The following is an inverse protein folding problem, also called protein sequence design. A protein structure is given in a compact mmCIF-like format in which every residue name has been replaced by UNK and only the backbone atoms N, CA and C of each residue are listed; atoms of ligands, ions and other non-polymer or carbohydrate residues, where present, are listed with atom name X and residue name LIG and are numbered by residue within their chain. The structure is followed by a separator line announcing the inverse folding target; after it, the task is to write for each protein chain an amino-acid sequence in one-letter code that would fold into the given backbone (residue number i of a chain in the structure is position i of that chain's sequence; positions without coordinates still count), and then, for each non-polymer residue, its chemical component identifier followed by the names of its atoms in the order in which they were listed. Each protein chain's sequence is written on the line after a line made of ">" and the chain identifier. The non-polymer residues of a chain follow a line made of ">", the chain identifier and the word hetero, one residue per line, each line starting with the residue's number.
data_IF_996719132463
#
_entry.id   IF_996719132463
#
_cell.length_a   1.000
_cell.length_b   1.000
_cell.length_c   1.000
_cell.angle_alpha   90.00
_cell.angle_beta   90.00
_cell.angle_gamma   90.00
#
_symmetry.space_group_name_H-M   'P 1'
#
loop_
_entity.id
_entity.type
_entity.pdbx_description
1 polymer ?
#
# COMPACT_ATOMS: atom_id res chain seq x y z
N UNK A 1 13.96 1.87 40.64
CA UNK A 1 14.88 1.48 39.10
C UNK A 1 14.38 0.70 38.72
N UNK A 2 13.40 0.83 37.28
CA UNK A 2 13.62 -0.35 36.51
C UNK A 2 14.19 -0.63 35.49
N UNK A 3 15.03 -2.33 35.63
CA UNK A 3 16.11 -2.54 35.10
C UNK A 3 16.11 -2.21 33.62
N UNK A 4 16.19 -1.55 32.51
CA UNK A 4 16.38 -1.28 31.60
C UNK A 4 16.61 -2.76 30.69
N UNK A 5 15.84 -3.46 30.35
CA UNK A 5 15.58 -4.44 29.40
C UNK A 5 15.59 -4.15 28.02
N UNK A 6 16.92 -4.04 27.05
CA UNK A 6 16.47 -3.32 25.60
C UNK A 6 15.86 -4.08 24.63
N UNK A 7 16.00 -5.73 25.51
CA UNK A 7 14.71 -6.80 24.51
C UNK A 7 13.52 -6.78 24.51
N UNK A 8 12.65 -6.49 25.76
CA UNK A 8 11.92 -6.39 26.14
C UNK A 8 11.19 -5.38 25.45
N UNK A 9 12.13 -3.85 25.14
CA UNK A 9 11.67 -2.47 25.14
C UNK A 9 11.72 -2.68 23.66
N UNK A 10 12.21 -3.48 22.45
CA UNK A 10 11.90 -3.95 21.06
C UNK A 10 11.26 -4.36 20.89
N UNK A 11 10.84 -5.35 21.79
CA UNK A 11 9.47 -6.24 21.55
C UNK A 11 8.02 -5.59 21.43
N UNK A 12 8.09 -5.04 22.54
CA UNK A 12 7.07 -4.10 23.10
C UNK A 12 6.85 -3.07 21.71
N UNK A 13 8.06 -2.20 21.57
CA UNK A 13 7.49 -1.48 19.97
C UNK A 13 7.46 -2.04 19.09
N UNK A 14 7.94 -3.33 18.65
CA UNK A 14 7.15 -4.30 17.79
C UNK A 14 5.73 -4.36 17.84
N UNK A 15 5.08 -4.58 18.76
CA UNK A 15 3.80 -4.91 18.59
C UNK A 15 3.05 -3.37 18.56
N UNK A 16 3.81 -2.41 18.60
CA UNK A 16 3.02 -1.57 18.22
C UNK A 16 3.10 -0.71 17.02
N UNK A 17 3.63 -1.76 16.33
CA UNK A 17 4.29 -1.24 14.81
C UNK A 17 5.27 -0.02 15.02
N UNK A 18 5.79 0.22 15.71
CA UNK A 18 6.86 1.21 15.91
C UNK A 18 8.30 0.98 15.69
N UNK A 19 8.46 0.28 14.07
CA UNK A 19 9.02 -0.37 13.91
C UNK A 19 10.99 0.25 13.61
N UNK A 20 10.52 1.42 13.48
CA UNK A 20 12.17 2.60 13.46
C UNK A 20 12.64 2.85 14.95
N UNK A 21 11.89 2.96 15.25
CA UNK A 21 11.91 3.55 17.09
C UNK A 21 12.64 1.78 17.33
N UNK A 22 12.20 0.71 17.24
CA UNK A 22 12.56 -0.07 17.40
C UNK A 22 14.20 -0.24 17.09
N UNK A 23 14.65 -0.23 16.12
CA UNK A 23 15.78 -0.37 15.31
C UNK A 23 16.63 0.30 15.97
N UNK A 24 16.30 1.94 16.33
CA UNK A 24 17.10 3.12 16.57
C UNK A 24 17.05 2.53 18.23
N UNK A 25 16.84 1.90 18.63
CA UNK A 25 16.81 1.41 20.19
C UNK A 25 17.83 0.03 20.17
N UNK A 26 17.45 -0.72 19.01
CA UNK A 26 17.81 -2.10 19.27
C UNK A 26 19.62 -2.06 18.47
N UNK A 27 19.87 -1.57 17.42
CA UNK A 27 21.20 -1.09 17.23
C UNK A 27 22.47 -0.53 18.20
N UNK A 28 22.04 0.74 19.27
CA UNK A 28 22.75 1.02 20.08
C UNK A 28 22.96 0.28 21.48
N UNK A 29 22.11 -0.68 21.48
CA UNK A 29 22.08 -1.24 22.47
C UNK A 29 22.57 -2.37 22.41
N UNK A 30 22.71 -3.35 20.99
CA UNK A 30 23.71 -4.50 20.87
C UNK A 30 25.33 -4.07 20.94
N UNK A 31 25.55 -2.85 20.78
CA UNK A 31 27.10 -2.25 21.51
C UNK A 31 27.22 -2.05 22.26
N UNK A 32 26.52 -2.23 23.19
CA UNK A 32 26.68 -2.50 25.15
C UNK A 32 26.41 -3.49 25.69
N UNK A 33 26.01 -3.84 25.36
CA UNK A 33 25.56 -5.55 25.91
C UNK A 33 26.63 -6.27 25.99
N UNK A 34 27.19 -6.63 27.14
CA UNK A 34 28.49 -7.30 26.94
C UNK A 34 28.07 -8.53 27.29
N UNK A 35 26.77 -9.35 28.23
CA UNK A 35 26.47 -10.28 27.82
C UNK A 35 25.69 -11.05 26.34
N UNK A 36 26.09 -12.16 26.36
CA UNK A 36 26.63 -12.71 24.94
C UNK A 36 25.18 -13.40 24.36
N UNK A 37 24.44 -14.02 25.73
CA UNK A 37 22.26 -14.51 25.20
C UNK A 37 21.48 -13.56 24.63
N UNK A 38 22.40 -12.13 25.51
CA UNK A 38 21.39 -11.06 25.43
C UNK A 38 21.35 -10.24 23.63
N UNK A 39 22.98 -10.30 23.82
CA UNK A 39 23.50 -9.75 21.89
C UNK A 39 23.09 -10.88 21.13
N UNK A 40 23.33 -11.75 21.70
CA UNK A 40 22.61 -12.55 20.26
C UNK A 40 20.58 -12.40 19.76
N UNK A 41 20.21 -12.28 20.91
CA UNK A 41 18.88 -11.74 21.04
C UNK A 41 18.52 -10.58 20.08
N UNK A 42 19.35 -9.26 20.75
CA UNK A 42 18.89 -8.40 19.79
C UNK A 42 19.81 -8.49 18.54
N UNK A 43 20.80 -9.09 18.15
CA UNK A 43 21.29 -9.15 17.21
C UNK A 43 20.27 -9.80 15.96
N UNK A 44 19.27 -10.80 16.20
CA UNK A 44 18.36 -11.73 16.07
C UNK A 44 17.35 -11.07 16.00
N UNK A 45 16.70 -10.30 16.52
CA UNK A 45 15.58 -8.54 16.32
C UNK A 45 16.06 -7.31 15.66
N UNK A 46 17.10 -7.49 15.37
CA UNK A 46 17.77 -6.53 14.69
C UNK A 46 17.82 -6.75 13.05
N UNK A 47 18.34 -7.84 12.56
CA UNK A 47 18.15 -9.03 11.36
C UNK A 47 16.44 -9.23 11.06
N UNK A 48 15.28 -9.45 11.91
CA UNK A 48 14.17 -9.48 11.84
C UNK A 48 13.17 -8.86 11.20
N UNK A 49 13.87 -7.12 12.29
CA UNK A 49 13.05 -5.97 11.69
C UNK A 49 13.85 -5.46 10.27
N UNK A 50 15.25 -5.55 9.86
CA UNK A 50 15.57 -4.86 8.69
C UNK A 50 15.21 -5.61 7.50
N UNK A 51 14.71 -7.43 7.77
CA UNK A 51 14.29 -7.89 6.57
C UNK A 51 13.00 -7.51 6.33
N UNK A 52 12.15 -7.14 7.54
CA UNK A 52 11.14 -6.73 7.15
C UNK A 52 10.69 -4.96 7.08
N UNK A 53 12.02 -4.47 6.61
CA UNK A 53 11.68 -3.29 6.17
C UNK A 53 12.27 -2.85 4.91
N UNK A 54 13.06 -3.74 4.49
CA UNK A 54 13.08 -4.39 3.06
C UNK A 54 12.18 -4.73 2.35
N UNK A 55 11.25 -5.79 2.83
CA UNK A 55 9.62 -5.97 2.46
C UNK A 55 8.99 -5.01 2.06
N UNK A 56 8.47 -4.08 3.24
CA UNK A 56 7.63 -2.82 3.28
C UNK A 56 8.33 -1.74 2.40
N UNK A 57 9.56 -1.96 2.15
CA UNK A 57 9.73 -0.92 1.28
C UNK A 57 10.10 -1.21 -0.33
N UNK A 58 9.93 -2.64 -0.61
CA UNK A 58 10.37 -2.98 -1.66
C UNK A 58 8.34 -2.93 -2.05
N UNK A 59 7.28 -3.28 -1.51
CA UNK A 59 6.43 -3.27 -1.64
C UNK A 59 5.81 -1.59 -2.07
N UNK A 60 6.13 -0.75 -1.01
CA UNK A 60 6.13 0.53 -1.73
C UNK A 60 6.38 1.18 -2.95
N UNK A 61 7.09 0.22 -3.26
CA UNK A 61 8.32 0.37 -4.58
C UNK A 61 7.14 0.15 -5.80
N UNK A 62 7.21 -1.04 -5.26
CA UNK A 62 6.19 -1.68 -6.23
C UNK A 62 4.74 -1.41 -6.29
N UNK A 63 3.68 -0.80 -5.60
CA UNK A 63 3.15 -0.13 -5.52
C UNK A 63 2.84 1.35 -6.28
N UNK A 64 3.89 2.27 -6.02
CA UNK A 64 4.14 3.50 -6.45
C UNK A 64 4.66 2.86 -8.04
N UNK A 65 5.49 1.65 -8.49
CA UNK A 65 5.57 1.30 -9.66
C UNK A 65 4.09 1.16 -10.91
N UNK A 66 3.19 0.32 -9.76
CA UNK A 66 2.03 -0.03 -10.45
C UNK A 66 0.92 1.12 -10.82
N UNK A 67 1.14 2.01 -10.15
CA UNK A 67 0.33 3.40 -9.92
C UNK A 67 1.00 4.15 -11.51
N UNK A 68 2.26 4.49 -11.66
CA UNK A 68 2.37 5.12 -12.15
C UNK A 68 2.46 4.85 -13.91
N UNK A 69 2.54 3.21 -13.54
CA UNK A 69 2.36 2.88 -15.32
C UNK A 69 1.16 2.00 -15.65
N UNK A 70 0.08 2.10 -14.76
CA UNK A 70 -1.26 1.94 -15.04
C UNK A 70 -1.90 3.41 -15.29
N UNK A 71 -1.26 4.48 -14.73
CA UNK A 71 -1.95 6.41 -14.89
C UNK A 71 -3.65 6.08 -14.76
N UNK A 72 -3.84 5.27 -13.43
CA UNK A 72 -5.32 4.60 -12.55
C UNK A 72 -4.67 5.43 -11.18
N UNK A 73 -6.09 6.41 -11.13
CA UNK A 73 -5.76 7.31 -9.92
C UNK A 73 -6.87 6.38 -8.71
N UNK A 74 -7.12 5.14 -9.12
CA UNK A 74 -7.64 4.51 -7.46
C UNK A 74 -6.31 3.75 -7.15
N UNK A 75 -5.47 3.22 -8.35
CA UNK A 75 -4.01 2.42 -8.08
C UNK A 75 -3.14 3.61 -7.33
N UNK A 76 -3.17 4.70 -7.76
CA UNK A 76 -2.25 6.01 -7.11
C UNK A 76 -2.98 6.30 -5.48
N UNK A 77 -4.03 5.88 -5.20
CA UNK A 77 -4.75 5.92 -4.10
C UNK A 77 -3.82 5.21 -3.40
N UNK A 78 -4.20 4.08 -3.75
CA UNK A 78 -3.28 3.05 -2.87
C UNK A 78 -2.12 2.39 -2.52
N UNK A 79 -1.47 3.09 -3.18
CA UNK A 79 0.32 3.57 -3.35
C UNK A 79 0.43 4.47 -2.67
N UNK A 80 -0.30 5.78 -2.25
CA UNK A 80 -0.37 6.36 -1.17
C UNK A 80 -0.23 5.97 -0.06
N UNK A 81 -2.17 5.26 0.44
CA UNK A 81 -1.83 4.81 1.45
C UNK A 81 -0.65 3.28 2.03
N UNK A 82 -0.20 2.95 1.22
CA UNK A 82 0.92 2.09 1.68
C UNK A 82 2.28 3.03 1.67
N UNK A 83 2.66 3.94 1.40
CA UNK A 83 3.63 4.58 1.88
C UNK A 83 3.53 5.46 2.49
N UNK A 84 2.65 5.65 3.43
CA UNK A 84 2.23 6.24 4.31
C UNK A 84 2.12 5.37 5.71
N UNK A 85 1.94 4.45 5.55
CA UNK A 85 1.89 3.54 6.12
C UNK A 85 3.05 2.99 6.96
N UNK A 86 3.72 2.70 5.56
CA UNK A 86 5.52 2.55 5.35
C UNK A 86 5.94 3.89 6.67
N UNK A 87 5.90 4.84 6.06
CA UNK A 87 6.80 5.63 7.05
C UNK A 87 6.30 6.26 8.35
N UNK A 88 4.90 5.65 8.81
CA UNK A 88 4.08 5.83 9.92
C UNK A 88 5.17 4.41 10.75
N UNK A 89 5.52 3.33 10.31
CA UNK A 89 6.14 2.11 10.90
C UNK A 89 7.29 2.06 11.05
N UNK A 90 8.68 2.94 9.85
CA UNK A 90 9.42 3.34 10.01
C UNK A 90 10.13 4.63 9.91
N UNK A 91 9.04 5.23 10.58
CA UNK A 91 9.92 6.81 10.87
C UNK A 91 10.64 6.84 11.73
N UNK A 92 12.08 7.31 11.15
CA UNK A 92 13.40 7.84 12.07
C UNK A 92 14.69 6.72 11.33
N UNK A 93 14.44 6.16 10.52
CA UNK A 93 15.33 4.87 9.72
C UNK A 93 15.47 5.45 8.51
N UNK A 94 16.95 5.43 7.65
CA UNK A 94 17.36 5.60 6.67
C UNK A 94 16.39 5.77 5.21
N UNK A 95 15.46 5.13 5.01
CA UNK A 95 14.49 5.23 4.16
C UNK A 95 13.58 5.57 4.40
N UNK A 96 13.10 7.01 5.44
CA UNK A 96 12.52 7.78 5.44
C UNK A 96 12.55 9.03 3.96
N UNK A 97 13.11 9.41 3.92
CA UNK A 97 13.81 10.49 3.04
C UNK A 97 13.61 10.06 1.76
N UNK A 98 13.42 8.79 1.24
CA UNK A 98 13.09 8.08 0.06
C UNK A 98 11.88 7.89 0.02
N UNK A 99 10.95 7.61 0.78
CA UNK A 99 9.41 7.31 1.23
C UNK A 99 8.88 8.60 0.87
N UNK A 100 9.40 9.72 1.38
CA UNK A 100 8.78 10.74 1.48
C UNK A 100 8.94 11.45 0.25
N UNK A 101 9.77 11.68 -0.69
CA UNK A 101 9.69 11.78 -2.02
C UNK A 101 8.91 11.17 -2.92
N UNK A 102 8.84 9.40 -2.88
CA UNK A 102 8.03 8.72 -3.41
C UNK A 102 6.61 9.24 -2.95
N UNK A 103 6.36 9.80 -2.42
CA UNK A 103 5.11 10.30 -1.47
C UNK A 103 4.97 10.72 -1.97
N UNK A 104 5.64 12.18 -2.34
CA UNK A 104 5.25 13.37 -3.35
C UNK A 104 5.13 13.39 -4.26
N UNK A 105 6.50 12.61 -5.06
CA UNK A 105 6.15 12.24 -6.73
C UNK A 105 4.82 11.60 -7.06
N UNK A 106 4.34 10.96 -6.30
CA UNK A 106 3.02 10.35 -6.68
C UNK A 106 1.84 11.34 -6.27
N UNK A 107 1.82 12.38 -5.30
CA UNK A 107 0.58 13.40 -4.82
C UNK A 107 1.22 14.30 -6.15
N UNK A 108 2.06 14.20 -7.22
CA UNK A 108 2.15 15.53 -8.03
C UNK A 108 1.55 15.09 -9.57
N UNK A 109 1.87 13.38 -9.73
CA UNK A 109 1.16 12.83 -10.66
C UNK A 109 -0.31 12.90 -10.30
N UNK A 110 -0.90 12.27 -9.39
CA UNK A 110 -2.39 12.43 -9.20
C UNK A 110 -2.73 13.73 -9.15
N UNK A 111 -2.16 14.85 -8.84
CA UNK A 111 -2.66 16.42 -9.52
C UNK A 111 -2.69 16.52 -10.99
N UNK A 112 -1.52 15.61 -11.45
CA UNK A 112 -1.45 15.97 -12.95
C UNK A 112 -2.03 15.02 -13.96
N UNK A 113 -3.35 14.08 -13.27
CA UNK A 113 -3.94 13.07 -13.85
C UNK A 113 -5.15 13.51 -14.65
N UNK A 114 -5.20 13.79 -15.96
CA UNK A 114 -6.80 14.20 -16.64
C UNK A 114 -7.83 14.13 -15.87
N UNK A 115 -9.08 14.54 -16.03
CA UNK A 115 -10.22 14.60 -15.15
C UNK A 115 -10.53 13.36 -16.36
N UNK A 116 -10.55 13.08 -17.53
CA UNK A 116 -10.95 12.18 -18.57
C UNK A 116 -10.88 10.65 -17.74
N UNK A 117 -9.36 10.22 -17.08
CA UNK A 117 -9.27 9.11 -16.79
C UNK A 117 -9.84 8.82 -15.51
N UNK A 118 -10.16 9.51 -14.68
CA UNK A 118 -11.32 9.64 -13.62
C UNK A 118 -12.12 9.46 -13.66
N UNK A 119 -13.24 9.72 -15.14
CA UNK A 119 -14.08 9.35 -15.28
C UNK A 119 -14.34 8.23 -16.18
N UNK A 120 -13.81 7.99 -16.63
CA UNK A 120 -13.10 6.34 -17.37
C UNK A 120 -14.36 5.73 -16.82
N UNK A 121 -13.92 5.23 -15.63
CA UNK A 121 -14.82 3.60 -15.48
C UNK A 121 -16.85 4.28 -15.24
N UNK A 122 -17.20 5.44 -15.07
CA UNK A 122 -18.05 5.78 -15.49
C UNK A 122 -18.90 6.04 -16.67
N UNK A 123 -17.94 6.32 -17.71
CA UNK A 123 -18.16 6.60 -19.53
C UNK A 123 -18.10 5.20 -19.63
N UNK A 124 -17.40 4.02 -18.90
CA UNK A 124 -17.91 2.18 -19.46
C UNK A 124 -18.87 1.66 -18.69
N UNK A 125 -19.15 2.01 -17.61
CA UNK A 125 -20.58 2.00 -17.37
C UNK A 125 -21.75 2.51 -18.11
N UNK A 126 -21.80 3.56 -18.25
CA UNK A 126 -23.06 4.43 -19.10
C UNK A 126 -23.08 3.97 -20.62
N UNK A 127 -22.23 3.30 -20.87
CA UNK A 127 -22.31 2.59 -22.26
C UNK A 127 -22.26 0.83 -22.31
N UNK A 128 -22.10 0.60 -20.86
CA UNK A 128 -22.72 -0.33 -21.15
C UNK A 128 -24.07 -0.21 -20.77
N UNK A 129 -24.97 0.32 -19.64
CA UNK A 129 -26.19 0.47 -19.79
C UNK A 129 -26.73 0.43 -20.96
N UNK A 130 -26.21 1.50 -21.57
CA UNK A 130 -27.07 2.08 -23.22
C UNK A 130 -26.86 0.38 -24.21
N UNK A 131 -25.87 -0.16 -24.07
CA UNK A 131 -26.13 -1.77 -25.34
C UNK A 131 -26.91 -2.32 -24.29
N UNK A 132 -27.36 -2.42 -23.14
CA UNK A 132 -28.67 -3.43 -22.28
C UNK A 132 -29.79 -2.60 -22.77
N UNK A 133 -29.59 -1.38 -22.94
CA UNK A 133 -31.34 -0.79 -23.27
C UNK A 133 -31.21 -1.32 -24.71
N UNK A 134 -30.09 -1.39 -25.33
CA UNK A 134 -29.89 -1.92 -26.85
C UNK A 134 -30.30 -3.21 -27.43
N UNK A 135 -30.70 -3.96 -26.22
CA UNK A 135 -30.72 -5.34 -26.76
C UNK A 135 -29.07 -6.30 -26.69
N UNK A 136 -28.00 -5.41 -26.45
CA UNK A 136 -26.81 -6.24 -27.24
C UNK A 136 -26.11 -6.52 -25.39
N UNK A 137 -26.61 -7.63 -24.67
CA UNK A 137 -26.51 -8.36 -23.73
C UNK A 137 -24.74 -8.98 -23.74
N UNK A 138 -24.33 -9.12 -24.58
CA UNK A 138 -22.86 -9.86 -24.12
C UNK A 138 -21.52 -8.97 -24.61
N UNK A 139 -21.97 -7.74 -25.21
CA UNK A 139 -21.24 -6.71 -25.79
C UNK A 139 -21.62 -5.76 -24.22
N UNK A 140 -22.35 -5.89 -23.66
CA UNK A 140 -22.59 -4.88 -22.06
C UNK A 140 -22.09 -5.16 -20.75
N UNK A 141 -21.97 -6.97 -20.95
CA UNK A 141 -21.67 -7.98 -19.87
C UNK A 141 -20.28 -8.07 -20.29
N UNK A 142 -19.84 -7.95 -21.14
CA UNK A 142 -18.06 -7.95 -21.15
C UNK A 142 -17.63 -6.34 -21.06
N UNK A 143 -18.24 -5.45 -20.82
CA UNK A 143 -17.87 -3.85 -20.74
C UNK A 143 -17.96 -4.00 -18.89
N UNK A 144 -18.92 -4.52 -18.80
CA UNK A 144 -19.42 -4.56 -17.26
C UNK A 144 -17.76 -5.28 -16.43
N UNK A 145 -17.27 -6.56 -17.06
CA UNK A 145 -16.85 -7.52 -16.13
C UNK A 145 -15.21 -6.43 -16.81
N UNK A 146 -15.09 -6.19 -17.56
CA UNK A 146 -13.87 -5.38 -17.99
C UNK A 146 -13.81 -4.19 -16.92
N UNK A 147 -14.90 -3.40 -16.95
CA UNK A 147 -14.82 -2.25 -15.77
C UNK A 147 -14.67 -3.07 -14.30
N UNK A 148 -15.35 -4.02 -13.95
CA UNK A 148 -14.91 -4.55 -12.82
C UNK A 148 -13.65 -5.00 -12.59
N UNK A 149 -13.08 -5.63 -13.45
CA UNK A 149 -11.91 -6.41 -13.64
C UNK A 149 -10.47 -4.96 -13.72
N UNK A 150 -10.84 -4.30 -14.17
CA UNK A 150 -9.55 -2.79 -14.53
C UNK A 150 -9.81 -1.84 -12.92
N UNK A 151 -11.12 -1.57 -12.83
CA UNK A 151 -11.71 -0.45 -12.24
C UNK A 151 -12.08 -0.72 -10.53
N UNK A 152 -11.70 -1.73 -9.78
CA UNK A 152 -12.49 -2.59 -8.82
C UNK A 152 -12.80 -1.60 -7.76
N UNK A 153 -12.17 -0.50 -7.53
CA UNK A 153 -12.03 0.51 -6.46
C UNK A 153 -12.98 1.61 -6.77
N UNK A 154 -13.78 1.81 -8.36
CA UNK A 154 -14.40 2.98 -8.76
C UNK A 154 -15.72 2.76 -7.57
N UNK A 155 -16.77 4.28 -7.52
CA UNK A 155 -17.10 3.81 -7.35
C UNK A 155 -18.54 3.17 -8.17
N UNK A 156 -18.47 3.32 -9.14
CA UNK A 156 -19.82 2.67 -9.97
C UNK A 156 -19.01 0.95 -10.35
N UNK A 157 -18.38 0.30 -9.05
CA UNK A 157 -17.83 -0.96 -9.53
C UNK A 157 -18.79 -1.66 -8.67
N UNK A 158 -19.40 -1.56 -8.00
CA UNK A 158 -20.54 -2.42 -6.91
C UNK A 158 -21.78 -2.51 -8.07
N UNK A 159 -22.36 -1.38 -8.59
CA UNK A 159 -23.00 -1.33 -9.55
C UNK A 159 -22.95 -2.06 -10.38
N UNK A 160 -21.73 -2.13 -10.96
CA UNK A 160 -21.72 -2.59 -12.06
C UNK A 160 -21.62 -4.36 -12.02
N UNK A 161 -20.98 -4.68 -10.25
CA UNK A 161 -20.86 -6.21 -9.75
C UNK A 161 -22.80 -6.68 -9.89
N UNK A 162 -23.11 -5.69 -8.88
CA UNK A 162 -25.19 -6.35 -9.69
C UNK A 162 -25.80 -6.45 -10.84
N UNK A 163 -25.44 -5.49 -11.31
CA UNK A 163 -25.60 -5.78 -12.83
C UNK A 163 -25.25 -7.07 -13.77
N UNK A 164 -24.48 -7.63 -13.35
CA UNK A 164 -23.55 -8.33 -14.17
C UNK A 164 -23.78 -9.84 -13.52
N UNK A 165 -24.72 -9.41 -12.12
CA UNK A 165 -25.37 -11.40 -11.72
C UNK A 165 -26.74 -11.27 -12.12
N UNK A 166 -27.78 -9.63 -12.47
CA UNK A 166 -28.64 -10.38 -13.14
C UNK A 166 -28.79 -10.26 -14.43
N UNK A 167 -27.79 -10.33 -15.20
CA UNK A 167 -27.25 -10.91 -16.40
C UNK A 167 -27.13 -12.13 -16.29
N UNK A 168 -26.76 -12.67 -15.62
CA UNK A 168 -25.94 -14.37 -15.48
C UNK A 168 -27.09 -15.31 -15.15
N UNK A 169 -28.42 -14.68 -14.93
CA UNK A 169 -29.97 -15.32 -14.61
C UNK A 169 -30.62 -15.46 -15.62
#
# INVERSE_FOLDING_TARGET
>A
DEVFDPVEQVKKLRTQNKLGEALSIARPAVKKVREAPIKEKLETEIRALEEQERRDWVEAQAQAFLSRTSRRPDMAAAALQVITQYLKHWAGEGTEAKADKLLRDLNEELRATPPAETERPKRIFDRAKKLLEGGKRALAQSLLQTLVARYPSSDVTSEAQQLLKTLSE
#
